data_IF_154184374764
#
_entry.id   IF_154184374764
#
_cell.length_a   1.000
_cell.length_b   1.000
_cell.length_c   1.000
_cell.angle_alpha   90.00
_cell.angle_beta   90.00
_cell.angle_gamma   90.00
#
_symmetry.space_group_name_H-M   'P 1'
#
loop_
_entity.id
_entity.type
_entity.pdbx_description
1 polymer ?
#
# COMPACT_ATOMS: atom_id res chain seq x y z
N UNK A 1 0.98 40.22 -9.67
CA UNK A 1 -0.19 40.39 -9.59
C UNK A 1 -1.28 40.70 -10.71
N UNK A 2 -2.35 40.10 -10.98
CA UNK A 2 -3.24 40.08 -12.25
C UNK A 2 -4.22 41.02 -11.72
N UNK A 3 -5.08 41.72 -13.20
CA UNK A 3 -6.04 42.32 -12.71
C UNK A 3 -6.77 41.72 -13.32
N UNK A 4 -8.21 41.43 -12.38
CA UNK A 4 -9.32 41.17 -12.86
C UNK A 4 -10.34 42.11 -13.31
N UNK A 5 -10.76 42.16 -14.48
CA UNK A 5 -11.83 43.27 -15.07
C UNK A 5 -13.08 42.60 -15.59
N UNK A 6 -14.36 42.58 -14.69
CA UNK A 6 -15.93 41.95 -14.89
C UNK A 6 -16.68 42.78 -15.94
N UNK A 7 -17.21 43.14 -16.87
CA UNK A 7 -18.35 44.01 -17.21
C UNK A 7 -19.46 43.37 -17.13
N UNK A 8 -20.67 43.77 -16.39
CA UNK A 8 -21.94 42.68 -16.52
C UNK A 8 -23.32 43.74 -17.53
N UNK A 9 -22.83 44.70 -18.33
CA UNK A 9 -23.17 45.54 -18.89
C UNK A 9 -24.08 46.35 -18.10
N UNK A 10 -23.80 46.40 -16.58
CA UNK A 10 -24.51 47.55 -15.47
C UNK A 10 -23.41 48.20 -14.83
N UNK A 11 -22.39 47.69 -14.45
CA UNK A 11 -21.17 47.96 -13.43
C UNK A 11 -19.72 47.91 -14.05
N UNK A 12 -18.64 48.36 -13.68
CA UNK A 12 -17.31 47.57 -13.97
C UNK A 12 -16.71 47.22 -12.82
N UNK A 13 -16.59 45.99 -12.68
CA UNK A 13 -15.44 45.69 -11.39
C UNK A 13 -14.33 45.45 -11.52
N UNK A 14 -13.20 45.78 -11.28
CA UNK A 14 -11.53 45.81 -11.39
C UNK A 14 -10.98 45.30 -10.15
N UNK A 15 -10.23 44.27 -10.08
CA UNK A 15 -9.81 44.38 -9.09
C UNK A 15 -8.28 43.43 -8.90
N UNK A 16 -7.50 43.89 -8.02
CA UNK A 16 -6.11 43.39 -8.68
C UNK A 16 -6.04 42.38 -7.34
N UNK A 17 -5.31 41.04 -7.81
CA UNK A 17 -5.14 39.88 -6.67
C UNK A 17 -4.31 39.02 -7.45
N UNK A 18 -3.03 38.54 -6.29
CA UNK A 18 -2.25 37.59 -6.68
C UNK A 18 -2.71 36.45 -7.58
N UNK A 19 -2.29 35.74 -7.76
CA UNK A 19 -2.46 34.41 -8.97
C UNK A 19 -1.79 33.58 -7.94
N UNK A 20 -2.63 32.65 -7.47
CA UNK A 20 -2.33 31.78 -6.48
C UNK A 20 -1.31 30.77 -7.07
N UNK A 21 -1.83 30.61 -8.45
CA UNK A 21 -0.80 29.34 -9.12
C UNK A 21 -1.75 28.46 -9.34
N UNK A 22 -1.83 27.51 -10.51
CA UNK A 22 -2.81 26.30 -11.08
C UNK A 22 -2.61 25.20 -9.72
N UNK A 23 -1.26 24.75 -9.19
CA UNK A 23 -1.23 23.50 -8.45
C UNK A 23 -1.49 24.24 -6.94
N UNK A 24 -1.37 25.12 -6.22
CA UNK A 24 -1.76 25.81 -5.09
C UNK A 24 -3.28 26.04 -5.15
N UNK A 25 -3.96 26.22 -6.41
CA UNK A 25 -5.64 26.29 -6.21
C UNK A 25 -6.48 25.01 -6.48
N UNK A 26 -5.60 23.86 -6.96
CA UNK A 26 -6.13 22.57 -7.10
C UNK A 26 -5.89 22.29 -5.60
N UNK A 27 -5.04 22.07 -5.28
CA UNK A 27 -4.42 21.65 -3.83
C UNK A 27 -5.52 21.92 -2.62
N UNK A 28 -5.50 23.56 -2.68
CA UNK A 28 -6.37 24.20 -2.08
C UNK A 28 -7.83 23.43 -2.12
N UNK A 29 -8.41 23.35 -3.59
CA UNK A 29 -9.57 22.72 -3.60
C UNK A 29 -9.94 21.63 -3.39
N UNK A 30 -8.95 20.39 -3.83
CA UNK A 30 -9.05 19.38 -3.03
C UNK A 30 -9.17 18.84 -1.67
N UNK A 31 -8.74 19.75 -0.71
CA UNK A 31 -8.60 19.86 0.65
C UNK A 31 -10.15 20.30 1.17
N UNK A 32 -10.42 21.61 0.66
CA UNK A 32 -11.76 22.42 0.81
C UNK A 32 -12.84 21.21 0.27
N UNK A 33 -13.23 20.57 -0.39
CA UNK A 33 -13.94 20.30 -0.89
C UNK A 33 -14.68 18.84 -0.06
N UNK A 34 -15.55 19.27 0.05
CA UNK A 34 -16.69 17.82 0.83
C UNK A 34 -17.31 17.02 -0.16
N UNK A 35 -17.08 17.01 -1.28
CA UNK A 35 -18.00 16.22 -2.79
C UNK A 35 -16.59 15.25 -2.88
N UNK A 36 -16.97 14.07 -2.51
CA UNK A 36 -16.08 13.05 -3.57
C UNK A 36 -15.85 12.55 -5.24
N UNK A 37 -16.53 12.86 -5.73
CA UNK A 37 -17.42 13.47 -6.96
C UNK A 37 -15.97 14.54 -7.70
N UNK A 38 -15.78 15.88 -6.69
CA UNK A 38 -15.09 16.72 -7.20
C UNK A 38 -13.57 16.32 -6.74
N UNK A 39 -13.15 15.74 -5.34
CA UNK A 39 -12.01 15.00 -5.08
C UNK A 39 -11.23 14.09 -6.12
N UNK A 40 -12.01 13.54 -6.64
CA UNK A 40 -11.84 12.26 -7.97
C UNK A 40 -11.27 13.43 -9.26
N UNK A 41 -12.35 14.15 -9.49
CA UNK A 41 -12.03 14.75 -10.74
C UNK A 41 -10.34 15.62 -10.04
N UNK A 42 -10.47 16.27 -9.11
CA UNK A 42 -8.78 16.96 -9.03
C UNK A 42 -7.77 15.55 -9.07
N UNK A 43 -8.26 14.70 -7.90
CA UNK A 43 -7.04 13.40 -8.01
C UNK A 43 -6.87 12.87 -10.06
N UNK A 44 -7.48 13.04 -10.36
CA UNK A 44 -6.48 13.04 -11.73
C UNK A 44 -5.46 13.74 -12.49
N UNK A 45 -5.23 14.75 -11.87
CA UNK A 45 -4.24 15.57 -11.75
C UNK A 45 -2.97 14.91 -11.18
N UNK A 46 -3.14 14.60 -10.26
CA UNK A 46 -1.79 13.88 -8.97
C UNK A 46 -1.55 12.55 -9.60
N UNK A 47 -0.77 12.54 -9.49
CA UNK A 47 0.90 11.63 -9.82
C UNK A 47 1.39 10.56 -8.88
N UNK A 48 1.28 9.46 -8.79
CA UNK A 48 2.02 9.44 -7.24
C UNK A 48 3.43 9.16 -7.52
N UNK A 49 4.38 10.20 -7.12
CA UNK A 49 5.98 10.18 -7.39
C UNK A 49 6.27 9.73 -5.73
N UNK A 50 7.31 8.89 -5.80
CA UNK A 50 8.81 8.63 -4.82
C UNK A 50 8.82 9.26 -4.18
N UNK A 51 8.89 9.88 -2.77
CA UNK A 51 9.40 10.90 -1.54
C UNK A 51 10.61 10.81 -1.86
N UNK A 52 11.18 11.91 -2.32
CA UNK A 52 12.41 12.25 -2.04
C UNK A 52 13.30 12.23 -0.80
N UNK A 53 12.85 12.46 0.10
CA UNK A 53 13.50 11.82 1.55
C UNK A 53 13.78 10.46 1.88
N UNK A 54 12.33 9.62 1.59
CA UNK A 54 12.52 8.09 1.70
C UNK A 54 12.52 7.05 0.83
N UNK A 55 12.81 8.15 -0.57
CA UNK A 55 12.85 7.57 -1.69
C UNK A 55 12.14 6.21 -1.77
N UNK A 56 10.91 6.13 -1.04
CA UNK A 56 9.89 5.02 -1.63
C UNK A 56 9.94 4.30 -0.10
N UNK A 57 10.89 4.07 0.41
CA UNK A 57 11.18 2.98 1.73
C UNK A 57 10.26 3.54 3.29
N UNK A 58 9.39 4.14 3.22
CA UNK A 58 8.07 4.83 4.07
C UNK A 58 8.58 4.91 5.72
N UNK A 59 10.00 4.50 5.40
CA UNK A 59 10.79 4.83 6.72
C UNK A 59 11.99 5.61 7.01
N UNK A 60 12.20 6.09 8.12
CA UNK A 60 13.71 7.14 8.60
C UNK A 60 14.55 6.95 7.81
N UNK A 61 15.63 6.84 7.83
CA UNK A 61 17.22 6.75 7.12
C UNK A 61 17.40 6.17 8.43
N UNK A 62 17.56 6.19 9.73
CA UNK A 62 17.84 5.90 10.69
C UNK A 62 17.33 4.18 11.13
N UNK A 63 16.29 4.11 10.43
CA UNK A 63 15.33 2.71 10.72
C UNK A 63 15.73 1.97 9.74
N UNK A 64 16.50 2.61 8.63
CA UNK A 64 16.94 1.71 7.68
C UNK A 64 18.32 0.83 7.82
N UNK A 65 19.04 1.18 9.00
CA UNK A 65 20.39 0.97 9.29
C UNK A 65 20.16 -0.43 10.25
N UNK A 66 19.51 -1.09 10.88
CA UNK A 66 18.68 -2.27 11.26
C UNK A 66 18.50 -2.87 10.13
N UNK A 67 19.33 -3.91 10.48
CA UNK A 67 19.66 -4.66 9.12
C UNK A 67 19.44 -6.12 10.03
N UNK A 68 19.23 -7.13 8.99
CA UNK A 68 19.05 -8.87 9.87
C UNK A 68 19.75 -9.42 7.88
N UNK A 69 20.74 -10.16 7.97
CA UNK A 69 21.89 -10.80 6.97
C UNK A 69 21.53 -9.67 6.15
N UNK A 70 22.58 -8.28 6.38
CA UNK A 70 22.64 -7.28 5.69
C UNK A 70 21.67 -6.79 4.95
N UNK A 71 20.20 -7.42 5.29
CA UNK A 71 19.07 -6.78 4.22
C UNK A 71 18.07 -5.79 5.32
N UNK A 72 17.91 -4.83 5.32
CA UNK A 72 16.69 -3.85 6.05
C UNK A 72 15.16 -4.35 5.50
N UNK A 73 14.27 -3.85 6.16
CA UNK A 73 12.92 -4.26 5.77
C UNK A 73 12.45 -3.98 4.97
N UNK A 74 12.44 -2.86 3.96
CA UNK A 74 12.36 -1.98 3.05
C UNK A 74 12.67 -3.12 1.83
N UNK A 75 13.52 -3.61 1.81
CA UNK A 75 14.19 -4.51 0.82
C UNK A 75 13.33 -6.08 0.85
N UNK A 76 13.44 -6.30 2.20
CA UNK A 76 12.22 -7.39 2.11
C UNK A 76 11.13 -7.54 1.57
N UNK A 77 10.08 -6.56 2.34
CA UNK A 77 9.21 -5.93 1.51
C UNK A 77 8.52 -6.07 0.43
N UNK A 78 9.70 -5.07 -0.14
CA UNK A 78 9.80 -5.13 -2.31
C UNK A 78 9.85 -6.27 -2.82
N UNK A 79 10.24 -7.46 -2.00
CA UNK A 79 10.27 -8.98 -2.70
C UNK A 79 8.83 -9.28 -2.86
N UNK A 80 8.63 -10.21 -3.78
CA UNK A 80 7.43 -10.92 -4.36
C UNK A 80 7.14 -12.01 -2.88
N UNK A 81 5.93 -12.06 -2.62
CA UNK A 81 5.72 -13.20 -1.42
C UNK A 81 6.66 -14.68 -1.50
N UNK A 82 6.42 -15.16 -2.54
CA UNK A 82 7.07 -16.07 -2.65
C UNK A 82 8.82 -16.09 -2.60
N UNK A 83 8.79 -14.70 -3.10
CA UNK A 83 11.06 -14.87 -2.70
C UNK A 83 10.96 -14.35 -1.55
N UNK A 84 10.16 -13.80 -0.68
CA UNK A 84 9.88 -13.31 0.74
C UNK A 84 9.77 -14.90 1.58
N UNK A 85 9.19 -15.30 1.13
CA UNK A 85 8.83 -16.57 1.96
C UNK A 85 10.47 -17.46 1.72
N UNK A 86 10.68 -17.56 0.58
CA UNK A 86 12.09 -17.94 0.73
C UNK A 86 13.19 -17.61 1.25
N UNK A 87 13.35 -16.35 1.51
CA UNK A 87 14.57 -15.48 2.28
C UNK A 87 14.41 -15.86 3.82
N UNK A 88 12.89 -15.57 4.37
CA UNK A 88 12.25 -15.73 5.74
C UNK A 88 12.87 -17.42 6.07
N UNK A 89 12.39 -18.20 5.41
CA UNK A 89 12.88 -19.48 5.63
C UNK A 89 14.47 -19.81 6.03
N UNK A 90 15.35 -18.96 4.61
CA UNK A 90 16.66 -19.36 4.25
C UNK A 90 17.53 -18.78 5.89
N UNK A 91 16.74 -17.58 6.24
CA UNK A 91 17.55 -16.72 7.56
C UNK A 91 17.93 -17.34 8.73
N UNK A 92 17.02 -18.60 9.06
CA UNK A 92 17.61 -19.30 10.58
C UNK A 92 19.26 -19.68 9.88
N UNK A 93 19.91 -20.19 9.05
CA UNK A 93 20.85 -20.56 8.81
C UNK A 93 21.48 -19.09 9.56
N UNK A 94 21.55 -17.86 8.80
CA UNK A 94 22.52 -16.87 9.19
C UNK A 94 22.46 -16.78 10.17
N UNK A 95 21.60 -17.09 11.12
CA UNK A 95 21.31 -16.45 12.86
C UNK A 95 22.21 -17.55 13.33
N UNK A 96 22.28 -16.85 14.76
CA UNK A 96 23.15 -17.40 16.20
C UNK A 96 21.91 -18.07 16.94
N UNK A 97 22.91 -19.20 18.01
CA UNK A 97 21.85 -20.27 18.73
C UNK A 97 20.51 -18.85 19.20
N UNK A 98 21.05 -17.83 20.23
CA UNK A 98 20.66 -16.96 21.05
C UNK A 98 19.14 -16.48 19.87
N UNK A 99 19.16 -15.93 18.81
CA UNK A 99 19.12 -15.18 17.85
C UNK A 99 17.50 -16.13 17.49
N UNK A 100 18.44 -17.32 16.45
CA UNK A 100 17.40 -18.27 16.94
C UNK A 100 16.15 -18.48 17.48
N UNK A 101 16.41 -18.46 19.00
CA UNK A 101 15.50 -18.69 20.14
C UNK A 101 14.63 -17.67 20.27
N UNK A 102 15.03 -16.60 20.01
CA UNK A 102 14.23 -15.01 19.94
C UNK A 102 12.95 -15.09 18.81
N UNK A 103 13.73 -15.14 17.85
CA UNK A 103 12.92 -15.73 16.23
C UNK A 103 12.12 -16.22 15.74
N UNK A 104 12.32 -17.69 16.73
CA UNK A 104 11.33 -18.60 16.41
C UNK A 104 9.81 -18.37 16.02
N UNK A 105 9.53 -18.14 17.31
CA UNK A 105 7.88 -17.93 17.23
C UNK A 105 7.65 -16.66 15.84
N UNK A 106 8.55 -15.56 15.95
CA UNK A 106 8.32 -14.74 14.79
C UNK A 106 8.12 -15.45 13.62
N UNK A 107 9.22 -16.04 13.25
CA UNK A 107 9.39 -16.72 11.87
C UNK A 107 8.31 -17.61 11.42
N UNK A 108 8.05 -18.41 12.67
CA UNK A 108 6.81 -19.04 12.40
C UNK A 108 5.80 -18.48 12.08
N UNK A 109 4.98 -17.27 12.91
CA UNK A 109 4.14 -16.55 12.25
C UNK A 109 4.01 -15.80 10.84
N UNK A 110 5.26 -15.59 10.67
CA UNK A 110 5.44 -14.44 9.42
C UNK A 110 5.61 -15.86 8.04
N UNK A 111 5.67 -17.06 8.21
CA UNK A 111 6.24 -18.49 7.36
C UNK A 111 4.45 -18.79 6.76
N UNK A 112 3.82 -19.01 8.13
CA UNK A 112 2.30 -19.21 8.39
C UNK A 112 1.89 -18.14 7.46
N UNK A 113 1.72 -16.87 7.55
CA UNK A 113 0.81 -15.95 6.93
C UNK A 113 1.62 -16.05 5.35
N UNK A 114 2.33 -15.47 5.39
CA UNK A 114 3.14 -15.82 3.34
C UNK A 114 2.73 -16.96 2.94
N UNK A 115 2.50 -18.54 3.82
CA UNK A 115 1.93 -19.12 2.96
C UNK A 115 0.57 -19.38 3.19
N UNK A 116 -0.46 -18.69 3.37
CA UNK A 116 -1.48 -18.46 3.35
C UNK A 116 -1.76 -17.55 1.84
N UNK A 117 -1.51 -16.34 2.01
CA UNK A 117 -1.08 -15.09 0.92
C UNK A 117 -0.89 -16.42 -0.61
N UNK A 118 0.03 -17.41 -0.29
CA UNK A 118 0.31 -18.09 -1.63
C UNK A 118 -0.48 -19.46 -1.84
N UNK A 119 -1.41 -19.81 -0.86
CA UNK A 119 -2.26 -21.05 -1.31
C UNK A 119 -3.68 -20.19 -1.70
N UNK A 120 -3.59 -19.05 -1.71
CA UNK A 120 -4.84 -17.90 -2.10
C UNK A 120 -4.27 -17.54 -3.25
N UNK A 121 -3.11 -17.82 -4.09
CA UNK A 121 -2.58 -17.93 -5.54
C UNK A 121 -1.77 -16.09 -5.73
N UNK A 122 -1.45 -15.39 -4.45
CA UNK A 122 -1.09 -13.90 -4.21
C UNK A 122 0.67 -14.02 -4.02
N UNK A 123 1.31 -15.06 -4.36
CA UNK A 123 2.69 -15.00 -4.53
C UNK A 123 3.57 -13.89 -5.33
N UNK A 124 2.86 -13.52 -6.27
CA UNK A 124 3.62 -12.67 -7.21
C UNK A 124 3.64 -10.79 -6.18
N UNK A 125 2.70 -11.12 -5.13
CA UNK A 125 2.71 -9.73 -5.12
C UNK A 125 3.64 -8.99 -4.32
N UNK A 126 3.61 -7.84 -3.98
CA UNK A 126 4.59 -7.48 -2.90
C UNK A 126 4.25 -6.96 -1.48
N UNK A 127 4.55 -7.30 -0.26
CA UNK A 127 4.39 -6.73 0.54
C UNK A 127 4.13 -4.91 0.86
N UNK A 128 4.96 -4.46 0.12
CA UNK A 128 4.71 -2.84 0.10
C UNK A 128 4.05 -1.88 -0.78
N UNK A 129 3.13 -3.29 -1.58
CA UNK A 129 2.01 -2.40 -2.54
C UNK A 129 1.52 -2.28 -1.64
N UNK A 130 0.78 -0.97 -2.30
CA UNK A 130 -0.29 -0.11 -1.49
C UNK A 130 -2.30 -0.62 -1.83
N UNK A 131 -2.54 -0.82 -0.68
CA UNK A 131 -3.90 -1.40 -0.69
C UNK A 131 -5.03 -0.67 -1.81
N UNK A 132 -4.88 0.52 -2.32
CA UNK A 132 -5.55 1.48 -3.23
C UNK A 132 -5.34 0.69 -4.39
N UNK A 133 -3.91 -0.06 -4.84
CA UNK A 133 -3.74 -0.24 -6.35
C UNK A 133 -4.39 -2.26 -6.56
N UNK A 134 -4.37 -2.42 -5.36
CA UNK A 134 -4.90 -4.02 -5.75
C UNK A 134 -6.40 -4.02 -6.23
N UNK A 135 -6.53 -5.43 -7.39
CA UNK A 135 -7.84 -5.72 -7.64
C UNK A 135 -8.70 -5.58 -7.08
N UNK A 136 -10.10 -6.16 -6.90
CA UNK A 136 -11.19 -6.26 -6.32
C UNK A 136 -10.84 -7.97 -5.44
N UNK A 137 -10.42 -9.06 -6.48
CA UNK A 137 -9.98 -10.16 -6.08
C UNK A 137 -9.08 -10.26 -5.68
N UNK A 138 -7.94 -9.37 -5.94
CA UNK A 138 -6.92 -9.65 -5.01
C UNK A 138 -7.13 -9.00 -3.87
N UNK A 139 -8.34 -7.98 -3.39
CA UNK A 139 -8.35 -7.52 -2.05
C UNK A 139 -9.33 -8.68 -0.86
N UNK A 140 -9.90 -9.21 -2.26
CA UNK A 140 -10.85 -10.69 -1.24
C UNK A 140 -9.85 -11.47 -1.37
N UNK A 141 -9.28 -11.78 -1.71
CA UNK A 141 -8.41 -13.02 -1.12
C UNK A 141 -7.46 -12.57 0.06
N UNK A 142 -7.09 -11.44 0.16
CA UNK A 142 -6.09 -11.02 1.25
C UNK A 142 -7.12 -11.23 2.21
N UNK A 143 -8.16 -10.35 2.15
CA UNK A 143 -9.34 -10.87 3.48
C UNK A 143 -9.65 -12.27 3.62
N UNK A 144 -9.61 -12.80 2.62
CA UNK A 144 -9.42 -14.89 2.84
C UNK A 144 -8.39 -15.30 3.64
N UNK A 145 -7.26 -14.96 3.38
CA UNK A 145 -6.35 -15.40 3.89
C UNK A 145 -6.18 -15.05 4.96
N UNK A 146 -6.70 -13.79 5.52
CA UNK A 146 -6.21 -12.87 6.67
C UNK A 146 -7.43 -14.14 7.76
N UNK A 147 -8.48 -14.19 7.25
CA UNK A 147 -9.74 -15.13 8.22
C UNK A 147 -9.28 -16.24 8.37
N UNK A 148 -8.75 -16.62 7.38
CA UNK A 148 -8.70 -18.74 7.86
C UNK A 148 -7.30 -18.36 8.39
N UNK A 149 -6.08 -17.51 7.76
CA UNK A 149 -5.11 -17.68 8.50
C UNK A 149 -4.98 -17.34 10.40
N UNK A 150 -6.16 -16.81 10.64
CA UNK A 150 -6.32 -16.90 12.26
C UNK A 150 -6.28 -18.03 13.06
N UNK A 151 -6.56 -19.25 12.18
CA UNK A 151 -6.53 -20.46 12.42
C UNK A 151 -7.37 -21.09 13.52
N UNK A 152 -8.44 -20.47 13.43
CA UNK A 152 -9.95 -20.45 14.31
C UNK A 152 -10.34 -21.96 13.83
N UNK A 153 -10.27 -22.80 14.62
CA UNK A 153 -10.93 -24.27 14.79
C UNK A 153 -12.29 -23.87 14.82
N UNK A 154 -13.52 -24.31 14.16
CA UNK A 154 -14.96 -24.29 15.09
C UNK A 154 -15.34 -23.22 14.88
N UNK A 155 -14.83 -22.23 13.69
CA UNK A 155 -15.66 -20.96 13.40
C UNK A 155 -16.08 -21.51 11.80
N UNK A 156 -17.36 -21.01 11.32
CA UNK A 156 -18.25 -21.13 10.19
C UNK A 156 -17.99 -19.84 9.54
N UNK A 157 -16.92 -19.93 8.47
CA UNK A 157 -17.00 -18.99 7.62
C UNK A 157 -18.00 -18.78 6.47
N UNK A 158 -18.87 -17.96 6.33
CA UNK A 158 -19.86 -17.93 5.16
C UNK A 158 -19.27 -16.78 3.94
N UNK A 159 -18.91 -17.42 3.00
CA UNK A 159 -17.93 -16.84 1.75
C UNK A 159 -18.85 -16.90 0.20
N UNK A 160 -19.12 -15.00 0.19
CA UNK A 160 -19.72 -14.84 -1.05
C UNK A 160 -18.92 -15.08 -2.23
N UNK A 161 -19.04 -15.46 -3.05
CA UNK A 161 -18.32 -15.82 -4.45
C UNK A 161 -16.79 -15.95 -4.15
N UNK A 162 -16.68 -17.05 -3.57
CA UNK A 162 -14.77 -16.94 -3.27
C UNK A 162 -13.89 -16.80 -4.20
N UNK A 163 -14.38 -17.56 -5.43
CA UNK A 163 -13.51 -17.89 -6.84
C UNK A 163 -13.53 -16.51 -7.68
N UNK A 164 -14.22 -15.29 -7.25
CA UNK A 164 -14.10 -14.20 -8.25
C UNK A 164 -12.04 -13.90 -8.28
N UNK A 165 -11.82 -13.89 -9.54
CA UNK A 165 -10.23 -13.67 -9.93
C UNK A 165 -9.24 -14.87 -9.72
N UNK A 166 -9.72 -15.95 -9.20
CA UNK A 166 -8.84 -17.18 -9.28
C UNK A 166 -8.93 -17.56 -10.90
N UNK A 167 -7.85 -17.94 -11.58
CA UNK A 167 -7.63 -18.40 -12.70
C UNK A 167 -8.39 -20.08 -12.57
N UNK A 168 -8.65 -20.31 -14.03
CA UNK A 168 -9.24 -21.64 -14.13
C UNK A 168 -8.34 -22.75 -13.68
N UNK A 169 -6.99 -22.24 -13.30
CA UNK A 169 -6.17 -23.77 -12.93
C UNK A 169 -6.00 -23.55 -11.53
N UNK A 170 -6.69 -22.45 -10.72
CA UNK A 170 -6.60 -22.20 -9.29
C UNK A 170 -8.13 -22.67 -8.37
N UNK A 171 -8.95 -23.28 -9.28
CA UNK A 171 -10.39 -23.50 -8.89
C UNK A 171 -10.28 -24.97 -8.66
#
# INVERSE_FOLDING_TARGET
>A
EIKFSYDDGYEKYSHKKTFEGVINNLERRYLETDSDWKREEIAQYQSDTKCEVCKGHRLKEEALCVKINNSHISEITNKSIIEAQKWFNELKIHLNMKEQKIAQHILKEINERLSFLMNVGLDYLTLSRESGTLSGGESQRIRLASQIGSGLTGVLYVLDEPSIGLHQKDN
#
